data_IF_439689695633
#
_entry.id   IF_439689695633
#
_cell.length_a   1.000
_cell.length_b   1.000
_cell.length_c   1.000
_cell.angle_alpha   90.00
_cell.angle_beta   90.00
_cell.angle_gamma   90.00
#
_symmetry.space_group_name_H-M   'P 1'
#
loop_
_entity.id
_entity.type
_entity.pdbx_description
1 polymer ?
#
# COMPACT_ATOMS: atom_id res chain seq x y z
N UNK A 1 1.43 -49.73 59.29
CA UNK A 1 2.23 -49.47 57.42
C UNK A 1 1.42 -48.83 57.19
N UNK A 2 2.19 -47.19 56.36
CA UNK A 2 1.53 -46.32 56.17
C UNK A 2 2.03 -46.38 55.04
N UNK A 3 0.92 -45.25 54.17
CA UNK A 3 0.93 -44.72 52.68
C UNK A 3 1.69 -45.71 51.53
N UNK A 4 0.48 -45.66 51.16
CA UNK A 4 1.23 -45.94 49.37
C UNK A 4 -0.31 -46.10 47.77
N UNK A 5 -0.95 -44.93 48.65
CA UNK A 5 -1.49 -44.62 47.54
C UNK A 5 -2.02 -43.32 47.29
N UNK A 6 -1.48 -42.26 46.69
CA UNK A 6 -1.43 -41.12 45.64
C UNK A 6 -0.52 -40.47 44.82
N UNK A 7 0.20 -40.93 43.50
CA UNK A 7 0.70 -40.16 42.76
C UNK A 7 0.39 -41.23 41.50
N UNK A 8 -0.67 -40.83 41.18
CA UNK A 8 -1.08 -41.84 39.79
C UNK A 8 -2.47 -40.77 38.62
N UNK A 9 -2.79 -39.29 39.57
CA UNK A 9 -3.52 -38.75 38.64
C UNK A 9 -2.90 -37.53 38.31
N UNK A 10 -1.90 -37.48 38.25
CA UNK A 10 -1.19 -35.91 37.93
C UNK A 10 -0.77 -36.01 36.31
N UNK A 11 -0.54 -37.19 35.89
CA UNK A 11 0.39 -37.31 34.31
C UNK A 11 -0.34 -37.41 33.35
N UNK A 12 -2.41 -37.45 33.53
CA UNK A 12 -3.05 -37.85 32.78
C UNK A 12 -3.54 -36.13 32.46
N UNK A 13 -3.43 -35.02 33.26
CA UNK A 13 -4.27 -34.13 33.22
C UNK A 13 -3.24 -32.69 32.33
N UNK A 14 -1.55 -32.88 32.35
CA UNK A 14 -0.90 -32.09 32.14
C UNK A 14 -1.16 -32.49 30.12
N UNK A 15 -1.22 -33.61 30.03
CA UNK A 15 -1.40 -33.38 28.19
C UNK A 15 -2.92 -32.90 27.79
N UNK A 16 -3.94 -33.03 28.14
CA UNK A 16 -4.93 -32.47 28.31
C UNK A 16 -4.99 -30.86 28.23
N UNK A 17 -4.90 -30.23 29.25
CA UNK A 17 -4.80 -29.17 29.36
C UNK A 17 -4.11 -28.19 28.58
N UNK A 18 -2.56 -28.60 27.76
CA UNK A 18 -1.95 -28.36 27.00
C UNK A 18 -2.58 -28.18 25.89
N UNK A 19 -3.14 -29.33 25.05
CA UNK A 19 -4.10 -29.71 24.20
C UNK A 19 -5.48 -27.99 23.81
N UNK A 20 -5.81 -28.21 25.57
CA UNK A 20 -6.63 -27.42 25.54
C UNK A 20 -6.03 -25.52 24.75
N UNK A 21 -5.19 -25.53 26.04
CA UNK A 21 -4.24 -23.96 25.72
C UNK A 21 -4.04 -23.71 24.01
N UNK A 22 -3.89 -24.35 23.31
CA UNK A 22 -3.03 -24.34 21.59
C UNK A 22 -4.76 -24.20 21.24
N UNK A 23 -5.64 -25.32 21.32
CA UNK A 23 -7.04 -24.67 20.66
C UNK A 23 -7.59 -23.40 20.78
N UNK A 24 -7.56 -22.89 22.20
CA UNK A 24 -8.19 -22.06 22.61
C UNK A 24 -7.25 -20.67 21.81
N UNK A 25 -6.22 -20.98 21.66
CA UNK A 25 -5.39 -19.95 20.61
C UNK A 25 -5.56 -20.08 19.34
N UNK A 26 -5.61 -21.24 18.79
CA UNK A 26 -5.78 -21.39 17.02
C UNK A 26 -7.45 -20.56 17.30
N UNK A 27 -8.52 -20.63 17.85
CA UNK A 27 -9.66 -20.05 18.09
C UNK A 27 -9.53 -18.52 18.24
N UNK A 28 -8.93 -17.96 18.98
CA UNK A 28 -8.97 -16.63 19.02
C UNK A 28 -8.03 -16.39 17.72
N UNK A 29 -7.20 -16.90 16.97
CA UNK A 29 -6.85 -16.39 15.94
C UNK A 29 -7.26 -16.39 14.72
N UNK A 30 -8.29 -17.34 14.97
CA UNK A 30 -9.02 -17.97 13.71
C UNK A 30 -10.29 -16.55 13.80
N UNK A 31 -10.81 -16.31 15.06
CA UNK A 31 -11.68 -15.59 14.61
C UNK A 31 -11.69 -13.89 14.36
N UNK A 32 -10.30 -13.15 14.79
CA UNK A 32 -9.67 -12.45 14.37
C UNK A 32 -9.35 -12.28 13.02
N UNK A 33 -8.80 -13.31 12.31
CA UNK A 33 -7.94 -13.27 10.70
C UNK A 33 -9.41 -13.40 9.94
N UNK A 34 -10.64 -14.05 10.73
CA UNK A 34 -11.94 -13.97 9.53
C UNK A 34 -12.83 -12.79 9.51
N UNK A 35 -12.29 -11.76 11.16
CA UNK A 35 -12.50 -10.42 11.28
C UNK A 35 -11.91 -9.48 9.80
N UNK A 36 -10.86 -9.80 9.33
CA UNK A 36 -9.60 -9.35 8.78
C UNK A 36 -8.93 -8.51 10.14
N UNK A 37 -8.95 -8.98 10.96
CA UNK A 37 -8.15 -8.50 12.30
C UNK A 37 -6.72 -8.75 12.11
N UNK A 38 -6.10 -8.89 11.17
CA UNK A 38 -4.81 -9.59 10.94
C UNK A 38 -3.57 -9.25 12.10
N UNK A 39 -3.53 -7.60 12.41
CA UNK A 39 -2.26 -7.71 13.37
C UNK A 39 -2.86 -8.01 15.17
N UNK A 40 -4.02 -8.49 15.09
CA UNK A 40 -4.65 -8.50 16.47
C UNK A 40 -4.46 -10.56 16.36
N UNK A 41 -4.92 -11.01 15.36
CA UNK A 41 -4.41 -11.95 14.81
C UNK A 41 -2.58 -13.30 15.43
N UNK A 42 -2.10 -12.17 14.82
CA UNK A 42 -0.93 -12.46 14.60
C UNK A 42 -0.18 -13.07 15.96
N UNK A 43 -0.28 -12.34 17.51
CA UNK A 43 0.45 -12.86 18.28
C UNK A 43 -0.39 -14.07 18.89
N UNK A 44 -1.78 -14.60 18.38
CA UNK A 44 -2.56 -16.05 18.91
C UNK A 44 -1.77 -16.88 18.04
N UNK A 45 -1.65 -17.04 17.05
CA UNK A 45 -0.81 -17.57 15.71
C UNK A 45 0.46 -17.94 16.42
N UNK A 46 1.20 -16.94 16.31
CA UNK A 46 2.74 -17.04 16.98
C UNK A 46 3.13 -18.15 18.12
N UNK A 47 2.14 -17.68 19.31
CA UNK A 47 2.23 -18.22 20.28
C UNK A 47 1.47 -19.29 20.13
N UNK A 48 0.48 -20.01 19.30
CA UNK A 48 -0.01 -21.42 19.02
C UNK A 48 1.01 -22.27 18.03
N UNK A 49 1.83 -21.94 17.15
CA UNK A 49 3.29 -22.56 16.03
C UNK A 49 4.17 -22.04 17.53
N UNK A 50 4.62 -21.90 18.32
CA UNK A 50 5.44 -22.25 19.30
C UNK A 50 5.81 -23.66 20.16
N UNK A 51 4.55 -24.66 19.75
CA UNK A 51 4.67 -25.95 20.16
C UNK A 51 4.62 -27.26 18.37
N UNK A 52 4.36 -26.59 17.98
CA UNK A 52 3.80 -27.24 16.29
C UNK A 52 4.24 -25.76 15.66
N UNK A 53 5.42 -26.11 14.92
CA UNK A 53 6.18 -24.96 14.12
C UNK A 53 5.29 -25.42 12.88
N UNK A 54 5.08 -26.54 12.46
CA UNK A 54 4.75 -27.13 11.19
C UNK A 54 3.16 -27.32 10.90
N UNK A 55 2.30 -26.88 11.98
CA UNK A 55 0.79 -26.88 11.69
C UNK A 55 0.57 -26.00 10.26
N UNK A 56 0.35 -26.77 9.38
CA UNK A 56 0.20 -25.80 7.67
C UNK A 56 -0.87 -24.68 7.71
N UNK A 57 -1.99 -25.08 8.68
CA UNK A 57 -3.15 -24.18 8.76
C UNK A 57 -2.64 -23.34 9.36
N UNK A 58 -2.74 -22.92 10.12
CA UNK A 58 -2.21 -21.45 11.47
C UNK A 58 -1.05 -21.28 10.46
N UNK A 59 -0.30 -21.89 10.22
CA UNK A 59 1.44 -21.03 9.63
C UNK A 59 0.76 -20.70 8.22
N UNK A 60 -0.21 -20.77 7.47
CA UNK A 60 -0.44 -20.10 6.29
C UNK A 60 -1.61 -18.78 6.63
N UNK A 61 -2.14 -19.06 7.46
CA UNK A 61 -2.89 -17.85 8.47
C UNK A 61 -2.22 -16.67 8.41
N UNK A 62 -0.63 -17.37 9.67
CA UNK A 62 0.27 -16.34 10.02
C UNK A 62 0.76 -15.54 8.67
N UNK A 63 1.31 -16.18 7.35
CA UNK A 63 2.06 -16.03 6.69
C UNK A 63 0.83 -14.90 6.11
N UNK A 64 -0.20 -15.08 5.69
CA UNK A 64 -1.16 -13.59 5.38
C UNK A 64 -1.22 -13.08 6.30
N UNK A 65 -1.28 -13.11 7.83
CA UNK A 65 -1.70 -11.88 8.61
C UNK A 65 -0.48 -11.09 8.14
N UNK A 66 0.84 -11.54 8.08
CA UNK A 66 2.47 -10.87 8.11
C UNK A 66 2.21 -10.01 6.80
N UNK A 67 1.81 -11.02 5.47
CA UNK A 67 1.87 -10.29 4.06
C UNK A 67 0.47 -9.11 3.95
N UNK A 68 -0.67 -9.80 4.42
CA UNK A 68 -1.67 -8.53 4.63
C UNK A 68 -0.79 -6.70 5.88
N UNK A 69 -0.06 -6.93 5.98
CA UNK A 69 0.25 -6.18 7.41
C UNK A 69 1.46 -5.49 6.99
N UNK A 70 2.04 -5.82 5.98
CA UNK A 70 3.58 -5.26 4.76
C UNK A 70 5.05 -5.58 5.74
N UNK A 71 4.71 -7.00 6.99
CA UNK A 71 5.77 -7.54 7.54
C UNK A 71 6.55 -8.42 6.43
N UNK A 72 6.81 -8.43 5.48
CA UNK A 72 7.45 -9.16 4.55
C UNK A 72 8.54 -9.99 4.74
N UNK A 73 9.17 -9.74 5.51
CA UNK A 73 10.39 -10.93 6.10
C UNK A 73 9.87 -11.90 6.94
N UNK A 74 9.46 -11.89 8.21
CA UNK A 74 8.33 -12.50 8.54
C UNK A 74 7.40 -13.27 8.03
N UNK A 75 7.08 -12.89 6.75
CA UNK A 75 5.93 -13.57 5.78
C UNK A 75 6.69 -14.68 4.78
N UNK A 76 7.73 -14.47 4.84
CA UNK A 76 8.64 -14.77 3.72
C UNK A 76 9.33 -16.24 4.49
N UNK A 77 9.37 -16.14 5.76
CA UNK A 77 9.67 -17.04 6.44
C UNK A 77 8.46 -18.22 6.42
N UNK A 78 7.74 -17.37 6.98
CA UNK A 78 6.22 -18.69 7.14
C UNK A 78 5.89 -18.89 5.88
N UNK A 79 6.31 -18.81 4.72
CA UNK A 79 5.60 -19.49 3.19
C UNK A 79 6.64 -20.39 2.82
N UNK A 80 8.27 -19.98 3.05
CA UNK A 80 9.32 -20.99 3.18
C UNK A 80 9.02 -22.14 3.51
N UNK A 81 9.05 -22.02 4.90
CA UNK A 81 8.69 -23.23 5.99
C UNK A 81 7.24 -23.78 5.28
N UNK A 82 6.30 -23.12 4.90
CA UNK A 82 4.80 -23.48 4.07
C UNK A 82 4.79 -24.67 2.98
N UNK A 83 5.96 -24.37 1.92
CA UNK A 83 6.69 -25.01 0.89
C UNK A 83 7.32 -26.21 0.86
N UNK A 84 7.73 -26.66 2.36
CA UNK A 84 8.46 -27.61 2.42
C UNK A 84 6.84 -29.04 3.21
N UNK A 85 5.71 -27.96 3.19
CA UNK A 85 4.65 -29.04 3.58
C UNK A 85 4.00 -29.32 2.30
N UNK A 86 3.05 -30.04 1.98
CA UNK A 86 1.85 -30.02 1.56
C UNK A 86 1.10 -28.60 1.39
N UNK A 87 1.18 -28.09 0.50
CA UNK A 87 0.49 -26.85 0.11
C UNK A 87 -0.02 -26.11 -1.14
N UNK A 88 -0.31 -25.05 -1.20
CA UNK A 88 -1.17 -24.85 -2.62
C UNK A 88 -0.17 -24.03 -2.97
N UNK A 89 -0.72 -24.06 -4.85
CA UNK A 89 -0.39 -23.07 -6.14
C UNK A 89 0.00 -21.79 -5.27
N UNK A 90 -1.55 -20.78 -4.70
CA UNK A 90 -1.53 -19.68 -4.02
C UNK A 90 -0.29 -19.43 -3.02
N UNK A 91 0.23 -20.47 -2.00
CA UNK A 91 1.38 -20.07 -1.01
C UNK A 91 2.57 -20.07 -2.03
N UNK A 92 2.93 -21.26 -3.02
CA UNK A 92 4.51 -21.48 -3.57
C UNK A 92 4.58 -19.95 -4.10
N UNK A 93 3.38 -19.50 -4.99
CA UNK A 93 3.57 -18.46 -5.86
C UNK A 93 3.86 -17.08 -5.01
N UNK A 94 3.08 -16.85 -3.72
CA UNK A 94 2.94 -15.64 -3.19
C UNK A 94 4.75 -15.96 -2.35
N UNK A 95 5.22 -17.19 -2.19
CA UNK A 95 6.71 -16.97 -2.28
C UNK A 95 7.56 -16.73 -3.02
N UNK A 96 7.19 -17.06 -4.38
CA UNK A 96 8.12 -16.54 -5.18
C UNK A 96 8.25 -15.02 -5.25
N UNK A 97 7.07 -14.58 -5.41
CA UNK A 97 6.73 -12.92 -5.46
C UNK A 97 7.41 -12.67 -3.46
N UNK A 98 7.30 -12.94 -2.61
CA UNK A 98 8.23 -12.09 -1.80
C UNK A 98 9.82 -12.90 -1.80
N UNK A 99 10.60 -13.86 -2.62
CA UNK A 99 11.51 -14.01 -2.89
C UNK A 99 12.01 -12.54 -3.49
N UNK A 100 11.38 -12.28 -4.85
CA UNK A 100 11.36 -11.20 -5.65
C UNK A 100 11.43 -9.68 -4.85
N UNK A 101 10.25 -9.81 -3.81
CA UNK A 101 10.30 -8.70 -3.32
C UNK A 101 11.77 -8.48 -1.83
N UNK A 102 12.46 -9.14 -1.57
CA UNK A 102 13.47 -8.64 -1.10
C UNK A 102 14.63 -9.15 -1.45
N UNK A 103 14.52 -8.92 -3.48
CA UNK A 103 15.62 -8.78 -4.44
C UNK A 103 16.21 -9.91 -4.51
N UNK A 104 15.45 -11.34 -4.14
CA UNK A 104 16.47 -12.52 -4.25
C UNK A 104 15.61 -13.26 -5.51
N UNK A 105 16.36 -12.46 -6.94
CA UNK A 105 15.53 -12.44 -7.92
C UNK A 105 16.21 -14.25 -8.71
N UNK A 106 17.51 -14.75 -8.21
CA UNK A 106 17.83 -16.16 -8.77
C UNK A 106 16.85 -16.67 -8.20
N UNK A 107 16.51 -16.93 -6.46
CA UNK A 107 15.47 -17.69 -6.22
C UNK A 107 14.04 -18.01 -6.39
N UNK A 108 13.63 -16.93 -6.66
CA UNK A 108 12.38 -16.38 -7.19
C UNK A 108 12.13 -17.03 -8.70
N UNK A 109 13.18 -16.80 -9.54
CA UNK A 109 13.23 -17.42 -10.90
C UNK A 109 12.86 -19.39 -10.95
N UNK A 110 14.16 -19.49 -10.04
CA UNK A 110 13.92 -21.16 -9.84
C UNK A 110 12.72 -21.53 -8.95
N UNK A 111 11.88 -20.82 -7.94
CA UNK A 111 10.59 -21.02 -7.64
C UNK A 111 9.85 -21.05 -8.63
N UNK A 112 9.46 -19.86 -9.47
CA UNK A 112 8.46 -19.88 -10.78
C UNK A 112 8.12 -20.75 -11.44
N UNK A 113 9.88 -21.84 -11.62
CA UNK A 113 9.97 -22.60 -12.91
C UNK A 113 9.62 -24.05 -12.33
N UNK A 114 10.03 -24.07 -10.89
CA UNK A 114 8.72 -25.14 -10.18
C UNK A 114 7.69 -24.95 -10.53
N UNK A 115 6.86 -23.92 -10.04
CA UNK A 115 5.48 -23.37 -9.75
C UNK A 115 4.66 -24.29 -11.47
N UNK A 116 5.79 -23.60 -12.55
CA UNK A 116 5.14 -24.08 -13.80
C UNK A 116 4.90 -25.33 -14.33
N UNK A 117 6.22 -26.03 -13.31
CA UNK A 117 6.26 -27.85 -13.87
C UNK A 117 5.42 -28.11 -12.79
N UNK A 118 4.59 -27.66 -11.55
CA UNK A 118 3.57 -28.64 -11.08
C UNK A 118 2.38 -28.16 -11.35
N UNK A 119 2.18 -26.72 -11.81
CA UNK A 119 1.15 -26.80 -11.99
C UNK A 119 0.38 -25.72 -13.74
N UNK A 120 1.36 -25.59 -14.08
CA UNK A 120 1.12 -25.90 -15.99
C UNK A 120 1.66 -24.76 -16.21
N UNK A 121 1.26 -23.83 -17.58
CA UNK A 121 1.74 -22.98 -18.39
C UNK A 121 1.37 -21.62 -17.96
N UNK A 122 1.95 -20.45 -17.41
CA UNK A 122 1.45 -19.10 -17.18
C UNK A 122 2.47 -18.29 -18.10
N UNK A 123 1.84 -17.61 -19.12
CA UNK A 123 2.73 -16.65 -19.63
C UNK A 123 3.75 -15.86 -18.63
N UNK A 124 2.94 -14.95 -17.92
CA UNK A 124 3.26 -13.87 -17.34
C UNK A 124 4.25 -14.52 -16.22
N UNK A 125 4.17 -15.58 -15.65
CA UNK A 125 5.03 -16.61 -14.75
C UNK A 125 6.85 -16.73 -15.31
N UNK A 126 6.24 -17.25 -16.99
CA UNK A 126 7.41 -17.46 -17.71
C UNK A 126 8.12 -16.45 -18.07
N UNK A 127 7.33 -15.20 -18.64
CA UNK A 127 8.20 -14.41 -18.66
C UNK A 127 8.77 -13.74 -17.69
N UNK A 128 8.56 -13.04 -15.89
CA UNK A 128 9.33 -13.05 -15.09
C UNK A 128 9.97 -13.94 -14.46
N UNK A 129 10.39 -15.10 -14.91
CA UNK A 129 11.05 -16.27 -14.62
C UNK A 129 12.21 -15.73 -15.78
N UNK A 130 12.08 -16.01 -16.87
CA UNK A 130 13.07 -15.67 -17.77
C UNK A 130 13.55 -14.00 -17.74
N UNK A 131 12.91 -13.25 -17.43
CA UNK A 131 13.56 -11.88 -16.81
C UNK A 131 14.65 -11.76 -15.19
N UNK A 132 14.30 -12.34 -14.62
CA UNK A 132 15.00 -12.81 -13.61
C UNK A 132 16.72 -13.71 -13.41
N UNK A 133 16.22 -15.16 -14.47
CA UNK A 133 17.46 -15.49 -15.08
C UNK A 133 18.22 -14.59 -16.11
N UNK A 134 18.25 -14.28 -16.88
CA UNK A 134 18.72 -12.95 -17.95
C UNK A 134 19.28 -11.78 -17.65
N UNK A 135 18.72 -11.54 -15.71
CA UNK A 135 19.20 -10.09 -15.18
C UNK A 135 18.53 -8.75 -15.29
N UNK A 136 17.72 -8.32 -15.24
CA UNK A 136 17.28 -7.36 -14.81
C UNK A 136 17.60 -5.90 -15.68
N UNK A 137 18.83 -5.85 -16.09
CA UNK A 137 19.41 -4.31 -16.59
C UNK A 137 18.79 -3.12 -17.48
N UNK A 138 17.77 -4.06 -18.34
CA UNK A 138 16.74 -3.69 -19.22
C UNK A 138 15.78 -2.67 -18.55
N UNK A 139 15.34 -2.62 -17.33
CA UNK A 139 14.47 -2.24 -16.40
C UNK A 139 15.30 -1.47 -15.50
N UNK A 140 16.81 -1.04 -15.88
CA UNK A 140 17.06 0.17 -14.68
C UNK A 140 17.96 1.01 -15.48
N UNK A 141 17.37 2.33 -15.33
CA UNK A 141 18.01 3.21 -15.96
C UNK A 141 18.93 3.77 -14.79
N UNK A 142 20.33 4.33 -15.96
CA UNK A 142 21.61 4.93 -15.54
C UNK A 142 21.28 6.30 -14.59
N UNK A 143 21.43 6.07 -12.63
CA UNK A 143 21.39 7.00 -12.12
C UNK A 143 21.96 8.34 -12.20
N UNK A 144 22.54 8.77 -13.16
CA UNK A 144 22.90 9.66 -14.00
C UNK A 144 21.84 10.21 -14.49
N UNK A 145 21.18 9.80 -15.35
CA UNK A 145 20.09 10.05 -16.06
C UNK A 145 18.75 10.34 -15.00
N UNK A 146 18.49 9.65 -14.28
CA UNK A 146 17.27 9.92 -13.44
C UNK A 146 17.77 9.02 -12.16
N UNK A 147 16.90 9.92 -11.26
CA UNK A 147 16.66 9.50 -9.34
C UNK A 147 15.53 9.72 -9.04
N UNK A 148 15.04 8.84 -8.04
CA UNK A 148 13.84 8.96 -6.98
C UNK A 148 14.69 10.21 -5.57
N UNK A 149 13.62 10.65 -5.18
CA UNK A 149 13.55 10.95 -3.67
C UNK A 149 12.51 10.99 -3.51
N UNK A 150 12.71 11.00 -1.32
CA UNK A 150 12.28 10.91 -0.45
C UNK A 150 11.70 12.47 -0.20
N UNK A 151 10.01 12.71 -0.25
CA UNK A 151 10.34 14.07 -0.05
C UNK A 151 9.35 14.53 1.42
N UNK A 152 9.31 16.05 1.79
CA UNK A 152 9.66 16.53 2.92
C UNK A 152 7.92 16.38 3.48
N UNK A 153 7.06 16.08 2.84
CA UNK A 153 5.69 15.86 3.22
C UNK A 153 5.53 14.70 4.04
N UNK A 154 6.43 13.76 3.85
CA UNK A 154 5.89 12.59 4.44
C UNK A 154 5.85 12.40 5.82
N UNK A 155 5.52 11.78 6.47
CA UNK A 155 5.18 11.28 7.87
C UNK A 155 6.13 10.73 8.54
N UNK A 156 6.40 9.92 9.95
CA UNK A 156 6.12 8.88 10.23
C UNK A 156 5.05 7.43 9.95
N UNK A 157 3.95 8.06 9.52
CA UNK A 157 2.69 6.90 9.18
C UNK A 157 3.19 6.67 7.19
N UNK A 158 2.35 5.88 6.55
CA UNK A 158 2.09 6.01 5.70
C UNK A 158 1.13 7.03 4.77
N UNK A 159 1.68 7.35 3.80
CA UNK A 159 1.13 9.01 2.93
C UNK A 159 1.27 8.11 1.42
N UNK A 160 0.66 8.34 0.59
CA UNK A 160 0.66 7.83 -0.11
C UNK A 160 -0.82 8.02 -1.21
N UNK A 161 -0.61 8.08 -2.67
CA UNK A 161 -1.71 8.95 -3.72
C UNK A 161 -1.78 9.90 -3.94
N UNK A 162 -0.53 10.77 -4.28
CA UNK A 162 -0.48 12.54 -4.51
C UNK A 162 -1.41 12.44 -5.50
N UNK A 163 -1.85 13.55 -5.72
CA UNK A 163 -2.60 13.98 -6.76
C UNK A 163 -2.76 15.54 -6.86
N UNK A 164 -2.26 16.10 -8.12
CA UNK A 164 -2.52 17.64 -8.22
C UNK A 164 -3.85 18.20 -7.44
N UNK A 165 -4.09 19.41 -7.31
CA UNK A 165 -5.03 20.20 -6.48
C UNK A 165 -4.29 21.62 -6.38
N UNK A 166 -5.01 22.37 -7.10
CA UNK A 166 -4.76 24.07 -7.35
C UNK A 166 -3.03 23.80 -8.02
N UNK A 167 -2.47 24.49 -6.79
CA UNK A 167 -1.15 24.73 -7.32
C UNK A 167 0.35 23.37 -6.39
N UNK A 168 -0.79 22.76 -5.84
CA UNK A 168 -0.49 21.71 -4.67
C UNK A 168 -0.53 19.95 -5.13
N UNK A 169 -0.14 19.50 -3.55
CA UNK A 169 -0.90 17.74 -3.92
C UNK A 169 -1.43 17.68 -2.66
N UNK A 170 -2.77 17.00 -2.81
CA UNK A 170 -3.49 15.73 -2.33
C UNK A 170 -3.20 14.75 -2.18
N UNK A 171 -2.97 13.85 -0.94
CA UNK A 171 -2.60 12.92 -0.63
C UNK A 171 -3.14 12.31 0.57
N UNK A 172 -3.03 11.29 0.75
CA UNK A 172 -3.57 10.12 1.69
C UNK A 172 -2.73 10.05 2.80
N UNK A 173 -3.60 10.30 4.00
CA UNK A 173 -2.76 9.39 5.18
C UNK A 173 -3.06 8.96 6.19
N UNK A 174 -2.60 7.84 7.02
CA UNK A 174 -3.04 7.19 8.34
C UNK A 174 -2.02 7.76 9.29
N UNK A 175 -1.63 9.23 9.18
CA UNK A 175 -1.48 10.14 10.12
C UNK A 175 -2.46 10.43 11.35
N UNK A 176 -2.02 10.14 12.59
CA UNK A 176 -3.30 10.60 13.66
C UNK A 176 -3.90 11.94 13.50
N UNK A 177 -4.77 12.31 13.71
CA UNK A 177 -5.74 13.41 13.59
C UNK A 177 -5.30 13.76 15.10
N UNK A 178 -4.77 15.28 15.42
CA UNK A 178 -4.33 15.89 16.53
C UNK A 178 -5.51 16.10 17.51
N UNK A 179 -5.24 15.47 18.51
CA UNK A 179 -6.50 15.59 19.55
C UNK A 179 -7.27 14.65 19.68
N UNK A 180 -7.60 14.09 19.09
CA UNK A 180 -8.90 12.78 19.19
C UNK A 180 -7.99 11.28 19.48
N UNK A 181 -8.79 10.93 20.57
CA UNK A 181 -8.50 8.87 20.74
C UNK A 181 -8.79 8.99 19.24
N UNK A 182 -7.85 8.16 18.22
CA UNK A 182 -8.10 7.65 16.86
C UNK A 182 -8.79 6.21 16.98
N UNK A 183 -10.16 5.83 16.34
CA UNK A 183 -10.19 4.82 16.44
C UNK A 183 -9.12 3.93 15.11
N UNK A 184 -8.46 3.02 15.65
CA UNK A 184 -7.53 2.18 14.70
C UNK A 184 -8.11 1.13 13.78
N UNK A 185 -8.10 0.89 12.74
CA UNK A 185 -8.79 0.53 11.79
C UNK A 185 -7.94 -1.17 11.69
N UNK A 186 -9.14 -2.08 12.08
CA UNK A 186 -9.03 -3.30 12.36
C UNK A 186 -8.42 -4.21 11.74
N UNK A 187 -7.92 -4.00 10.65
CA UNK A 187 -6.91 -4.77 9.43
C UNK A 187 -5.44 -4.32 9.81
N UNK A 188 -5.09 -3.67 9.84
CA UNK A 188 -3.74 -3.28 9.89
C UNK A 188 -2.84 -2.70 11.08
N UNK A 189 -4.27 -1.88 11.80
CA UNK A 189 -4.23 -1.60 13.48
C UNK A 189 -3.60 0.32 13.14
N UNK A 190 -3.32 0.81 11.85
CA UNK A 190 -3.05 2.24 11.79
C UNK A 190 -4.40 2.69 11.95
N UNK A 191 -4.36 4.14 11.69
CA UNK A 191 -5.60 5.17 11.83
C UNK A 191 -6.11 5.36 10.53
N UNK A 192 -7.84 5.57 10.46
CA UNK A 192 -8.33 6.03 9.58
C UNK A 192 -7.84 6.61 8.51
N UNK A 193 -7.49 6.24 7.34
CA UNK A 193 -6.94 7.57 5.91
C UNK A 193 -7.54 8.35 6.16
N UNK A 194 -6.65 9.43 5.89
CA UNK A 194 -7.47 10.58 5.86
C UNK A 194 -6.50 11.58 4.72
N UNK A 195 -7.36 12.67 4.27
CA UNK A 195 -6.64 13.46 2.63
C UNK A 195 -6.27 14.33 3.47
N UNK A 196 -4.81 15.02 3.38
CA UNK A 196 -4.16 15.98 3.70
C UNK A 196 -3.44 16.63 2.43
N UNK A 197 -3.37 18.11 2.46
CA UNK A 197 -2.84 18.70 1.48
C UNK A 197 -1.34 19.45 1.76
N UNK A 198 -0.81 19.79 0.75
CA UNK A 198 0.05 20.72 0.85
C UNK A 198 -0.20 22.01 -0.12
N UNK A 199 -0.26 23.24 -0.23
CA UNK A 199 -0.72 24.13 -0.82
C UNK A 199 0.16 24.51 -2.08
N UNK A 200 1.11 24.09 -2.68
CA UNK A 200 2.20 24.80 -3.55
C UNK A 200 3.23 23.81 -3.30
N UNK A 201 3.38 22.98 -4.47
CA UNK A 201 4.12 22.20 -4.62
C UNK A 201 5.90 22.83 -4.67
N UNK A 202 6.08 24.13 -5.11
CA UNK A 202 6.96 24.66 -4.49
C UNK A 202 8.54 24.47 -3.37
N UNK A 203 7.13 24.02 -2.26
CA UNK A 203 8.09 23.87 -1.06
C UNK A 203 8.02 21.96 -0.64
N UNK A 204 7.46 21.64 -1.75
CA UNK A 204 7.47 20.10 -1.79
C UNK A 204 9.40 19.85 -2.36
N UNK A 205 10.24 19.70 -0.99
CA UNK A 205 11.57 18.97 -1.53
C UNK A 205 11.98 17.67 -1.15
N UNK A 206 13.27 17.83 -1.63
CA UNK A 206 13.92 16.23 -1.59
C UNK A 206 14.14 16.58 0.45
N UNK A 207 13.69 15.48 0.49
CA UNK A 207 13.77 15.43 2.36
C UNK A 207 15.03 15.87 3.40
N UNK A 208 16.41 15.30 2.15
CA UNK A 208 17.67 15.83 2.38
C UNK A 208 18.50 16.81 2.60
N UNK A 209 17.74 18.11 1.46
CA UNK A 209 17.89 19.02 1.56
C UNK A 209 17.50 19.69 2.52
N UNK A 210 18.68 20.43 3.26
CA UNK A 210 18.64 21.35 4.06
C UNK A 210 18.62 22.59 3.34
N UNK A 211 17.46 23.08 3.01
CA UNK A 211 17.87 24.42 2.39
C UNK A 211 17.87 25.80 3.02
N UNK A 212 18.09 27.07 2.99
CA UNK A 212 18.09 28.26 3.51
C UNK A 212 16.06 28.70 3.69
N UNK A 213 15.70 28.29 2.82
CA UNK A 213 14.26 28.45 2.87
C UNK A 213 13.75 27.42 3.98
N UNK A 214 14.24 26.08 4.29
CA UNK A 214 14.14 25.60 5.36
C UNK A 214 14.40 26.09 6.80
N UNK A 215 15.16 26.45 6.47
CA UNK A 215 15.88 27.21 7.79
C UNK A 215 15.38 28.31 8.32
N UNK A 216 14.60 28.82 7.38
CA UNK A 216 13.67 30.01 7.43
C UNK A 216 12.66 29.43 7.90
N UNK A 217 12.05 28.50 7.12
CA UNK A 217 10.76 27.57 8.06
C UNK A 217 10.72 27.46 9.32
N UNK A 218 11.89 26.56 9.72
CA UNK A 218 12.36 26.04 11.35
C UNK A 218 12.66 27.62 12.17
N UNK A 219 12.86 28.57 11.31
CA UNK A 219 13.49 29.73 12.35
C UNK A 219 12.05 30.49 13.35
N UNK A 220 11.12 30.36 12.28
CA UNK A 220 9.75 30.89 12.47
C UNK A 220 9.19 29.60 13.17
N UNK A 221 9.50 28.62 13.49
CA UNK A 221 8.89 27.28 14.60
C UNK A 221 9.52 27.24 15.35
N UNK A 222 10.70 28.44 16.10
CA UNK A 222 11.57 27.93 16.84
C UNK A 222 10.76 29.24 18.06
N UNK A 223 10.19 29.82 17.47
CA UNK A 223 9.69 31.41 18.14
C UNK A 223 8.34 30.92 18.82
N UNK A 224 7.86 29.72 18.72
CA UNK A 224 6.75 29.58 19.51
C UNK A 224 7.33 28.37 20.96
N UNK A 225 8.34 28.42 21.16
CA UNK A 225 8.88 27.99 22.43
C UNK A 225 9.12 28.48 23.50
N UNK A 226 8.17 29.30 23.86
CA UNK A 226 8.15 30.22 25.36
C UNK A 226 7.63 29.02 26.06
N UNK A 227 8.49 28.60 27.11
CA UNK A 227 8.29 28.21 28.70
C UNK A 227 8.13 26.78 28.66
N UNK A 228 9.17 26.27 29.70
CA UNK A 228 9.10 25.09 30.46
C UNK A 228 10.79 24.63 30.06
N UNK A 229 11.56 24.72 30.61
CA UNK A 229 12.20 24.75 31.95
C UNK A 229 13.73 24.83 31.36
N UNK A 230 14.72 25.65 32.87
CA UNK A 230 16.01 26.08 32.67
C UNK A 230 16.33 24.59 33.53
N UNK A 231 17.97 24.41 32.70
CA UNK A 231 19.06 23.95 33.27
C UNK A 231 19.90 23.47 31.51
N UNK A 232 21.15 24.15 32.64
CA UNK A 232 22.38 24.61 31.46
C UNK A 232 22.84 23.37 31.48
N UNK A 233 23.94 23.00 30.21
CA UNK A 233 24.32 21.52 29.88
C UNK A 233 26.02 21.46 30.92
N UNK A 234 26.03 20.46 31.39
CA UNK A 234 27.46 20.05 32.26
C UNK A 234 28.27 19.30 31.15
N UNK A 235 29.38 19.76 31.34
CA UNK A 235 30.56 19.33 30.31
C UNK A 235 31.42 18.25 30.62
N UNK A 236 30.19 16.91 30.73
CA UNK A 236 31.55 15.58 30.86
C UNK A 236 30.69 14.64 29.65
N UNK A 237 29.58 14.81 29.07
CA UNK A 237 29.14 14.12 28.18
C UNK A 237 30.15 13.96 26.81
N UNK A 238 31.00 12.44 27.53
CA UNK A 238 32.22 12.53 26.38
C UNK A 238 31.90 11.47 25.25
N UNK A 239 32.44 11.73 23.67
CA UNK A 239 32.35 11.45 22.48
C UNK A 239 32.94 9.96 22.67
N UNK A 240 32.35 8.79 22.78
CA UNK A 240 32.66 7.96 21.60
C UNK A 240 31.89 7.30 20.25
N UNK A 241 33.15 8.02 19.29
CA UNK A 241 32.40 7.53 17.96
C UNK A 241 32.22 6.16 17.69
N UNK A 242 30.94 5.44 18.17
CA UNK A 242 30.96 4.37 17.56
C UNK A 242 30.21 4.30 15.54
N UNK A 243 31.16 4.38 14.64
CA UNK A 243 30.16 4.09 13.67
C UNK A 243 29.35 3.04 13.39
N UNK A 244 28.04 3.22 13.25
CA UNK A 244 26.83 2.16 13.56
C UNK A 244 26.35 2.38 11.66
N UNK A 245 26.45 2.06 11.04
CA UNK A 245 26.18 2.03 9.40
C UNK A 245 24.78 1.97 9.04
N UNK A 246 23.84 2.10 10.04
CA UNK A 246 22.54 3.15 10.44
C UNK A 246 23.02 4.68 10.13
N UNK A 247 23.17 4.82 8.74
CA UNK A 247 23.63 6.45 8.15
C UNK A 247 22.11 7.41 8.87
N UNK A 248 22.37 7.65 9.66
CA UNK A 248 21.09 8.91 9.49
C UNK A 248 20.08 9.47 8.73
N UNK A 249 19.30 8.88 8.45
CA UNK A 249 18.32 9.05 8.22
C UNK A 249 17.31 9.78 9.73
N UNK A 250 17.81 11.12 10.50
CA UNK A 250 16.98 11.52 11.07
C UNK A 250 15.53 11.75 10.62
N UNK A 251 14.59 11.69 11.45
CA UNK A 251 12.82 11.39 10.69
C UNK A 251 12.82 12.66 10.31
N UNK A 252 12.92 12.37 9.17
CA UNK A 252 12.72 13.90 8.59
C UNK A 252 11.35 14.88 8.61
N UNK A 253 11.60 15.50 9.82
CA UNK A 253 11.39 16.12 10.92
C UNK A 253 9.44 16.45 10.85
N UNK A 254 9.03 15.25 11.43
CA UNK A 254 7.52 15.50 11.85
C UNK A 254 7.02 16.52 12.28
N UNK A 255 8.00 17.36 12.87
CA UNK A 255 7.41 19.38 12.62
C UNK A 255 7.27 19.90 11.44
N UNK A 256 8.76 19.59 10.50
CA UNK A 256 8.03 20.11 9.13
C UNK A 256 7.41 19.70 8.29
N UNK A 257 6.57 18.66 8.26
CA UNK A 257 5.81 18.05 7.57
C UNK A 257 4.07 18.83 8.17
N UNK A 258 4.29 18.33 9.45
CA UNK A 258 2.69 19.10 10.17
C UNK A 258 2.79 20.55 10.05
N UNK A 259 4.04 21.91 9.67
CA UNK A 259 3.78 22.73 9.27
C UNK A 259 3.59 23.25 7.79
N UNK A 260 3.37 22.49 6.61
CA UNK A 260 3.19 22.27 5.73
C UNK A 260 1.86 21.53 4.75
N UNK A 261 1.84 20.43 5.67
CA UNK A 261 0.41 19.53 5.52
C UNK A 261 -0.71 19.86 6.63
N UNK A 262 -1.74 19.90 5.90
CA UNK A 262 -2.99 20.54 6.06
C UNK A 262 -3.49 19.31 5.95
N UNK A 263 -4.93 19.20 7.10
CA UNK A 263 -5.88 17.94 6.48
C UNK A 263 -6.50 19.10 5.03
N UNK A 264 -7.36 18.24 4.31
CA UNK A 264 -7.46 18.95 2.73
C UNK A 264 -8.99 19.65 2.69
N UNK A 265 -9.62 19.00 3.55
CA UNK A 265 -11.18 19.74 3.51
C UNK A 265 -11.83 19.20 4.52
N UNK A 266 -12.47 19.54 5.72
CA UNK A 266 -13.39 19.04 6.30
C UNK A 266 -14.88 18.20 6.15
N UNK A 267 -15.15 18.74 5.11
CA UNK A 267 -16.40 17.95 3.91
C UNK A 267 -15.95 16.49 3.57
N UNK A 268 -14.73 16.22 2.41
CA UNK A 268 -14.15 15.33 2.61
C UNK A 268 -13.29 14.76 3.48
N UNK A 269 -12.63 15.36 4.60
CA UNK A 269 -12.34 14.15 5.47
C UNK A 269 -13.57 13.59 6.55
N UNK A 270 -14.60 12.54 6.69
CA UNK A 270 -14.87 12.23 7.47
C UNK A 270 -14.21 11.25 9.10
N UNK A 271 -15.25 10.47 9.28
CA UNK A 271 -14.66 9.73 10.50
C UNK A 271 -13.52 8.73 10.01
N UNK A 272 -14.06 7.75 8.96
CA UNK A 272 -13.66 6.45 8.45
C UNK A 272 -12.52 6.91 7.12
N UNK A 273 -12.18 5.32 6.37
CA UNK A 273 -11.26 5.80 5.40
C UNK A 273 -11.59 6.93 4.20
N UNK A 274 -10.79 7.45 4.10
CA UNK A 274 -11.26 8.94 2.92
C UNK A 274 -9.64 8.32 1.79
N UNK A 275 -9.99 8.50 0.36
CA UNK A 275 -8.90 8.33 -0.76
C UNK A 275 -8.82 6.95 -1.11
N UNK A 276 -8.16 6.57 -1.91
CA UNK A 276 -7.56 7.50 -3.00
C UNK A 276 -8.49 8.71 -3.83
N UNK A 277 -8.28 9.28 -4.42
CA UNK A 277 -9.26 10.58 -4.91
C UNK A 277 -8.49 10.86 -6.64
N UNK A 278 -9.59 11.10 -7.52
CA UNK A 278 -9.10 11.74 -8.68
C UNK A 278 -10.31 13.35 -8.73
N UNK A 279 -9.08 14.14 -9.70
CA UNK A 279 -10.16 15.29 -9.68
C UNK A 279 -10.25 15.28 -10.95
N UNK A 280 -11.59 16.41 -11.37
CA UNK A 280 -12.02 16.65 -13.21
C UNK A 280 -10.31 17.59 -13.71
N UNK A 281 -10.71 18.04 -14.84
CA UNK A 281 -9.11 19.12 -15.28
C UNK A 281 -9.78 20.21 -14.37
N UNK A 282 -10.99 20.71 -14.37
CA UNK A 282 -11.69 22.20 -13.80
C UNK A 282 -11.44 21.94 -12.11
N UNK A 283 -10.92 20.91 -11.55
CA UNK A 283 -10.56 20.45 -10.05
C UNK A 283 -12.14 20.89 -9.26
N UNK A 284 -12.94 21.14 -9.73
CA UNK A 284 -14.74 21.45 -9.06
C UNK A 284 -15.11 20.23 -8.73
N UNK A 285 -14.85 19.17 -9.29
CA UNK A 285 -15.30 17.65 -9.16
C UNK A 285 -14.68 16.78 -8.50
N UNK A 286 -14.47 16.39 -7.69
CA UNK A 286 -13.88 15.39 -7.16
C UNK A 286 -14.54 13.54 -6.84
N UNK A 287 -13.94 12.79 -6.92
CA UNK A 287 -14.39 10.77 -7.19
C UNK A 287 -13.29 10.71 -6.15
N UNK A 288 -14.09 10.14 -4.83
CA UNK A 288 -12.94 9.34 -3.71
C UNK A 288 -13.83 7.93 -3.41
N UNK A 289 -12.66 7.25 -2.76
CA UNK A 289 -12.63 6.08 -2.43
C UNK A 289 -12.86 6.35 -1.07
N UNK A 290 -14.23 5.66 -0.16
CA UNK A 290 -14.64 5.62 1.04
C UNK A 290 -15.31 4.18 1.63
N UNK A 291 -14.74 3.95 3.12
CA UNK A 291 -15.16 2.82 3.35
C UNK A 291 -16.76 3.01 3.23
N UNK A 292 -17.97 1.91 3.48
CA UNK A 292 -19.07 2.09 3.49
C UNK A 292 -19.64 2.08 4.80
N UNK A 293 -20.56 2.46 5.08
CA UNK A 293 -20.89 2.57 6.75
C UNK A 293 -22.33 1.51 7.07
N UNK A 294 -21.61 0.29 7.58
CA UNK A 294 -22.02 -0.50 7.54
C UNK A 294 -22.46 -1.19 8.96
N UNK A 295 -22.87 -0.86 9.91
CA UNK A 295 -23.03 -0.98 11.44
C UNK A 295 -22.42 -2.51 11.73
N UNK A 296 -21.47 -2.00 12.64
CA UNK A 296 -20.44 -3.24 13.32
C UNK A 296 -21.48 -4.21 13.90
N UNK A 297 -21.65 -5.35 13.22
CA UNK A 297 -22.03 -7.07 13.93
C UNK A 297 -21.37 -7.71 13.11
N UNK A 298 -21.04 -8.60 14.25
CA UNK A 298 -20.15 -9.70 13.81
C UNK A 298 -19.89 -10.58 12.66
N UNK A 299 -19.12 -10.36 11.96
CA UNK A 299 -19.04 -11.22 10.48
C UNK A 299 -18.83 -10.22 9.20
N UNK A 300 -19.33 -8.96 9.76
CA UNK A 300 -19.56 -8.10 8.48
C UNK A 300 -18.20 -7.51 7.65
N UNK A 301 -18.16 -7.55 6.52
CA UNK A 301 -16.59 -7.02 5.73
C UNK A 301 -16.81 -5.78 5.37
N UNK A 302 -15.96 -4.87 5.71
CA UNK A 302 -16.80 -3.61 5.58
C UNK A 302 -16.00 -3.49 3.74
N UNK A 303 -16.73 -2.86 3.17
CA UNK A 303 -16.48 -2.72 1.54
C UNK A 303 -15.77 -1.27 1.42
N UNK A 304 -15.15 -0.93 -0.30
CA UNK A 304 -14.57 0.72 -0.30
C UNK A 304 -15.86 0.61 -1.60
N UNK A 305 -15.67 1.78 -1.19
CA UNK A 305 -17.34 2.63 -2.36
C UNK A 305 -17.07 4.37 -2.89
N UNK A 306 -17.05 4.25 -4.18
CA UNK A 306 -16.89 5.63 -4.48
C UNK A 306 -18.02 5.88 -4.95
N UNK A 307 -17.38 7.54 -4.40
CA UNK A 307 -18.61 8.67 -4.80
C UNK A 307 -18.02 9.99 -5.26
N UNK A 308 -18.73 11.01 -5.71
CA UNK A 308 -18.43 12.30 -6.25
C UNK A 308 -18.92 13.08 -5.74
N UNK A 309 -18.08 14.27 -5.46
CA UNK A 309 -18.64 15.34 -5.12
C UNK A 309 -18.25 16.65 -5.67
N UNK A 310 -19.01 17.58 -5.65
CA UNK A 310 -18.89 18.90 -6.23
C UNK A 310 -18.23 19.97 -5.35
N UNK A 311 -17.45 21.43 -5.45
CA UNK A 311 -17.20 22.21 -5.32
C UNK A 311 -18.32 23.64 -6.06
N UNK A 312 -18.73 24.08 -4.96
CA UNK A 312 -19.85 25.02 -4.59
C UNK A 312 -19.34 25.88 -3.57
N UNK A 313 -19.50 26.99 -4.14
CA UNK A 313 -18.92 28.72 -3.79
C UNK A 313 -17.87 28.19 -2.24
N UNK A 314 -16.55 27.59 -2.67
CA UNK A 314 -15.45 26.97 -1.82
C UNK A 314 -15.76 26.24 -0.99
N UNK A 315 -17.06 25.46 -0.92
CA UNK A 315 -17.26 23.97 -0.09
C UNK A 315 -17.61 22.47 -1.24
N UNK A 316 -16.98 21.68 -1.08
CA UNK A 316 -17.24 20.54 -1.30
C UNK A 316 -18.70 20.01 -0.85
N UNK A 317 -20.07 19.90 -1.90
CA UNK A 317 -21.02 19.46 -1.74
C UNK A 317 -21.39 18.49 -2.76
N UNK A 318 -23.15 18.04 -2.37
CA UNK A 318 -23.87 16.73 -3.27
C UNK A 318 -22.84 15.57 -3.65
N UNK A 319 -22.47 15.09 -2.30
CA UNK A 319 -22.19 13.71 -2.32
C UNK A 319 -22.96 12.51 -3.00
N UNK A 320 -22.42 12.07 -3.90
CA UNK A 320 -23.33 11.05 -4.85
C UNK A 320 -22.57 10.16 -4.90
N UNK A 321 -23.29 8.55 -4.50
CA UNK A 321 -22.70 7.28 -3.75
C UNK A 321 -22.31 7.09 -5.58
N UNK A 322 -21.63 6.65 -5.94
CA UNK A 322 -21.41 5.68 -7.62
C UNK A 322 -22.42 4.60 -7.45
N UNK A 323 -23.24 4.92 -8.52
CA UNK A 323 -24.45 3.90 -8.76
C UNK A 323 -23.56 2.32 -9.18
N UNK A 324 -22.52 1.90 -9.52
CA UNK A 324 -22.00 0.64 -9.36
C UNK A 324 -21.69 -0.01 -8.07
N UNK A 325 -21.40 0.54 -7.30
CA UNK A 325 -20.86 0.14 -6.17
C UNK A 325 -21.73 -0.93 -5.79
N UNK A 326 -21.08 -1.79 -4.22
CA UNK A 326 -21.80 -2.57 -3.92
C UNK A 326 -21.68 -3.06 -2.22
N UNK A 327 -22.01 -4.14 -1.88
CA UNK A 327 -22.10 -4.34 -0.72
C UNK A 327 -21.22 -5.68 -0.22
N UNK A 328 -21.00 -6.21 -1.82
CA UNK A 328 -20.36 -7.68 -1.94
C UNK A 328 -19.07 -7.39 -2.50
N UNK A 329 -18.53 -6.30 -3.16
CA UNK A 329 -17.56 -5.97 -3.60
C UNK A 329 -17.11 -4.32 -3.39
N UNK A 330 -15.68 -4.06 -3.34
CA UNK A 330 -14.97 -3.23 -3.27
C UNK A 330 -14.84 -1.88 -5.17
N UNK A 331 -15.14 -1.03 -4.53
CA UNK A 331 -15.06 0.05 -5.79
C UNK A 331 -13.82 1.01 -5.30
N UNK A 332 -12.68 1.79 -5.96
CA UNK A 332 -11.69 2.53 -5.52
C UNK A 332 -10.99 2.84 -6.67
N UNK A 333 -10.16 3.80 -6.25
CA UNK A 333 -9.01 4.36 -7.03
C UNK A 333 -9.39 4.84 -8.03
N UNK A 334 -9.89 5.80 -8.42
CA UNK A 334 -10.98 6.35 -9.31
C UNK A 334 -9.73 7.09 -10.25
N UNK A 335 -9.80 6.86 -11.18
CA UNK A 335 -8.89 7.91 -12.37
C UNK A 335 -9.69 8.48 -13.79
N UNK A 336 -10.14 9.88 -13.60
CA UNK A 336 -10.52 9.97 -14.86
C UNK A 336 -9.28 10.64 -15.74
N UNK A 337 -9.82 10.27 -17.54
CA UNK A 337 -9.39 10.60 -18.57
C UNK A 337 -9.48 12.07 -18.54
N UNK A 338 -8.43 12.54 -18.96
CA UNK A 338 -8.16 14.59 -19.04
C UNK A 338 -9.70 15.12 -19.77
N UNK A 339 -10.38 14.75 -20.92
CA UNK A 339 -11.20 14.96 -21.33
C UNK A 339 -12.62 15.11 -20.38
N UNK A 340 -12.44 14.33 -19.76
CA UNK A 340 -13.39 13.73 -18.75
C UNK A 340 -14.50 12.40 -19.44
N UNK A 341 -14.38 11.83 -20.64
CA UNK A 341 -15.20 11.17 -20.96
C UNK A 341 -15.09 9.37 -20.97
N UNK A 342 -14.14 8.93 -19.98
CA UNK A 342 -13.77 7.91 -19.37
C UNK A 342 -13.56 8.28 -18.15
N UNK A 343 -13.85 7.24 -17.21
CA UNK A 343 -13.96 7.15 -15.71
C UNK A 343 -12.77 5.58 -15.26
N UNK A 344 -11.39 5.60 -15.39
CA UNK A 344 -11.16 4.05 -14.73
C UNK A 344 -11.33 3.75 -13.51
N UNK A 345 -11.29 2.86 -12.91
CA UNK A 345 -11.10 2.58 -10.98
C UNK A 345 -10.88 0.95 -11.37
N UNK A 346 -10.49 0.90 -9.90
CA UNK A 346 -10.32 -0.42 -9.21
C UNK A 346 -11.24 -1.19 -8.73
N UNK A 347 -11.83 -2.70 -9.27
CA UNK A 347 -12.69 -3.16 -8.22
C UNK A 347 -12.38 -5.01 -7.83
N UNK A 348 -12.98 -5.36 -7.29
CA UNK A 348 -12.93 -6.84 -6.83
C UNK A 348 -14.14 -7.48 -7.33
N UNK A 349 -14.97 -7.11 -8.40
CA UNK A 349 -16.36 -7.52 -8.49
C UNK A 349 -16.42 -8.91 -9.02
N UNK A 350 -17.26 -9.72 -8.94
CA UNK A 350 -17.47 -11.13 -9.46
C UNK A 350 -17.09 -11.17 -10.90
N UNK A 351 -16.52 -12.39 -11.74
CA UNK A 351 -15.90 -12.82 -12.78
C UNK A 351 -15.11 -11.50 -13.44
N UNK A 352 -14.43 -11.16 -12.44
CA UNK A 352 -13.07 -10.60 -12.70
C UNK A 352 -11.59 -11.38 -13.34
N UNK A 353 -10.51 -10.49 -13.69
CA UNK A 353 -9.50 -11.88 -14.04
C UNK A 353 -8.40 -12.14 -13.04
N UNK A 354 -8.61 -11.96 -11.70
CA UNK A 354 -7.72 -11.72 -10.40
C UNK A 354 -8.42 -11.53 -9.25
N UNK A 355 -7.13 -11.32 -8.46
CA UNK A 355 -7.69 -10.30 -7.55
C UNK A 355 -8.13 -8.93 -7.32
N UNK A 356 -7.82 -7.83 -7.92
CA UNK A 356 -8.56 -7.02 -8.08
C UNK A 356 -7.78 -6.15 -9.44
N UNK A 357 -9.06 -5.84 -10.33
CA UNK A 357 -8.71 -5.38 -11.78
C UNK A 357 -9.28 -4.46 -11.75
N UNK A 358 -8.90 -3.53 -13.22
CA UNK A 358 -9.22 -2.32 -13.66
C UNK A 358 -10.66 -2.11 -14.25
N UNK A 359 -11.58 -1.49 -14.16
CA UNK A 359 -12.56 -1.25 -14.52
C UNK A 359 -12.72 -0.12 -15.25
N UNK A 360 -13.21 0.27 -16.41
CA UNK A 360 -14.00 1.73 -16.95
C UNK A 360 -15.20 1.92 -17.23
N UNK A 361 -16.43 3.00 -17.33
CA UNK A 361 -17.03 3.35 -17.49
C UNK A 361 -17.41 4.68 -18.24
N UNK A 362 -17.46 4.48 -19.22
CA UNK A 362 -17.88 5.68 -20.56
C UNK A 362 -19.11 6.67 -19.93
N UNK A 363 -18.26 8.50 -20.61
CA UNK A 363 -19.67 8.80 -20.22
C UNK A 363 -20.47 9.70 -21.05
N UNK A 364 -21.67 9.72 -20.52
CA UNK A 364 -22.92 9.63 -21.11
C UNK A 364 -23.70 10.96 -20.81
N UNK A 365 -24.56 11.51 -21.50
CA UNK A 365 -26.21 12.34 -21.09
C UNK A 365 -26.40 11.88 -20.24
N UNK A 366 -26.73 10.87 -19.06
CA UNK A 366 -27.59 10.05 -18.29
C UNK A 366 -26.33 9.91 -17.31
N UNK A 367 -24.76 10.27 -17.24
CA UNK A 367 -24.39 9.93 -16.01
C UNK A 367 -22.91 8.71 -16.98
N UNK A 368 -22.24 8.19 -16.40
CA UNK A 368 -21.88 6.84 -16.27
C UNK A 368 -22.55 5.69 -16.67
N UNK A 369 -21.78 5.27 -18.16
CA UNK A 369 -22.56 4.03 -18.63
C UNK A 369 -22.00 2.95 -17.67
N UNK A 370 -22.65 1.54 -17.92
CA UNK A 370 -21.98 0.63 -16.82
C UNK A 370 -20.09 -0.16 -17.06
N UNK A 371 -20.17 -0.58 -16.09
CA UNK A 371 -18.37 -0.96 -15.60
C UNK A 371 -17.87 -2.05 -16.88
N UNK A 372 -16.77 -1.78 -17.82
CA UNK A 372 -16.75 -2.54 -18.58
C UNK A 372 -15.56 -3.34 -18.08
N UNK A 373 -14.86 -4.63 -17.76
CA UNK A 373 -13.95 -4.63 -17.39
C UNK A 373 -12.58 -4.49 -18.64
N UNK A 374 -11.63 -4.11 -18.37
CA UNK A 374 -10.57 -4.10 -19.19
C UNK A 374 -10.17 -4.80 -19.99
N UNK A 375 -10.51 -5.91 -19.77
CA UNK A 375 -9.30 -7.26 -19.97
C UNK A 375 -7.95 -7.88 -19.95
N UNK A 376 -7.69 -9.05 -20.74
CA UNK A 376 -6.62 -9.41 -20.16
C UNK A 376 -5.18 -8.85 -20.87
N UNK A 377 -5.21 -7.88 -21.72
CA UNK A 377 -4.25 -6.79 -22.02
C UNK A 377 -3.71 -5.80 -21.22
N UNK A 378 -4.62 -5.92 -19.89
CA UNK A 378 -4.52 -4.76 -19.05
C UNK A 378 -4.66 -5.95 -17.54
N UNK A 379 -5.80 -6.29 -17.42
CA UNK A 379 -6.09 -6.73 -16.11
C UNK A 379 -5.28 -8.89 -16.24
N UNK A 380 -5.15 -8.77 -14.82
CA UNK A 380 -4.00 -10.33 -14.53
C UNK A 380 -4.95 -10.76 -13.76
N UNK A 381 -4.00 -12.38 -13.32
CA UNK A 381 -4.59 -12.95 -12.18
C UNK A 381 -4.04 -12.28 -10.35
N UNK A 382 -3.57 -11.26 -10.55
CA UNK A 382 -3.22 -10.28 -9.55
C UNK A 382 -4.05 -9.19 -9.22
N UNK A 383 -3.45 -8.38 -8.82
CA UNK A 383 -3.92 -6.93 -8.09
C UNK A 383 -3.53 -5.89 -9.15
N UNK A 384 -4.17 -5.38 -10.19
CA UNK A 384 -4.47 -4.17 -10.74
C UNK A 384 -5.07 -2.97 -10.19
N UNK A 385 -3.94 -1.74 -9.61
CA UNK A 385 -4.30 -0.69 -8.82
C UNK A 385 -4.62 0.59 -9.32
N UNK A 386 -4.68 1.47 -8.48
CA UNK A 386 -4.22 2.87 -9.07
C UNK A 386 -3.96 3.80 -10.25
N UNK A 387 -5.11 3.43 -11.04
CA UNK A 387 -5.15 3.84 -12.83
C UNK A 387 -4.85 5.38 -12.31
N UNK A 388 -4.42 6.17 -13.07
CA UNK A 388 -3.95 7.40 -14.14
C UNK A 388 -3.96 7.68 -14.92
N UNK A 389 -4.52 9.02 -15.20
CA UNK A 389 -4.16 9.38 -16.98
C UNK A 389 -3.14 10.85 -16.55
N UNK A 390 -2.50 10.65 -17.79
CA UNK A 390 -1.40 11.65 -18.14
C UNK A 390 -2.67 12.74 -18.91
N UNK A 391 -1.83 13.95 -19.14
CA UNK A 391 -2.64 15.22 -19.89
C UNK A 391 -2.29 14.47 -21.33
N UNK A 392 -2.07 13.46 -21.62
CA UNK A 392 -1.59 13.05 -22.97
C UNK A 392 -2.73 11.88 -23.10
N UNK A 393 -3.30 11.31 -22.26
CA UNK A 393 -3.99 10.17 -22.45
C UNK A 393 -3.62 8.89 -22.04
N UNK A 394 -2.62 8.71 -22.10
CA UNK A 394 -1.58 7.92 -21.82
C UNK A 394 -2.28 7.38 -20.26
N UNK A 395 -2.77 5.82 -20.17
CA UNK A 395 -2.98 5.23 -18.77
C UNK A 395 -1.48 4.48 -18.15
N UNK A 396 -1.96 5.25 -16.43
CA UNK A 396 -0.63 4.38 -16.12
C UNK A 396 -1.48 3.67 -14.95
N UNK A 397 -1.04 2.21 -14.26
CA UNK A 397 -1.48 1.53 -12.84
C UNK A 397 -0.47 1.03 -12.89
N UNK A 398 -0.65 0.58 -11.06
CA UNK A 398 0.51 -0.58 -10.27
C UNK A 398 -0.39 -2.15 -10.78
N UNK A 399 0.40 -2.89 -10.83
CA UNK A 399 0.20 -4.84 -10.84
C UNK A 399 1.60 -5.61 -10.43
N UNK A 400 1.15 -6.42 -9.88
CA UNK A 400 1.53 -7.45 -8.88
C UNK A 400 1.92 -8.99 -9.65
N UNK A 401 1.59 -9.05 -11.03
CA UNK A 401 1.67 -9.85 -12.05
C UNK A 401 2.61 -9.55 -13.37
N UNK A 402 2.20 -8.56 -13.70
CA UNK A 402 2.81 -8.30 -14.98
C UNK A 402 5.12 -8.46 -14.51
N UNK A 403 5.65 -8.78 -15.88
CA UNK A 403 6.90 -8.76 -14.85
C UNK A 403 7.85 -7.60 -15.14
N UNK A 404 8.21 -7.58 -13.69
CA UNK A 404 9.08 -6.58 -12.75
C UNK A 404 9.96 -6.75 -12.05
N UNK A 405 10.15 -5.62 -11.29
CA UNK A 405 11.01 -5.54 -9.97
C UNK A 405 10.51 -6.40 -8.44
N UNK A 406 9.31 -6.09 -8.55
CA UNK A 406 8.97 -6.63 -7.16
C UNK A 406 7.80 -6.77 -6.63
N UNK A 407 7.04 -6.27 -5.91
CA UNK A 407 4.99 -6.07 -5.74
C UNK A 407 4.37 -5.26 -6.57
N UNK A 408 3.72 -4.63 -6.24
CA UNK A 408 3.08 -3.68 -7.61
C UNK A 408 4.40 -3.10 -7.92
N UNK A 409 3.87 -3.28 -9.02
CA UNK A 409 4.94 -1.96 -10.11
C UNK A 409 4.25 -1.15 -11.09
N UNK A 410 4.52 0.50 -11.15
CA UNK A 410 4.12 1.44 -12.28
C UNK A 410 4.41 0.69 -13.29
N UNK A 411 3.13 0.50 -14.19
CA UNK A 411 3.33 0.25 -16.11
C UNK A 411 2.06 1.83 -16.38
N UNK A 412 2.97 1.77 -18.11
CA UNK A 412 1.97 2.42 -18.65
C UNK A 412 1.97 2.01 -19.94
N UNK A 413 0.34 2.29 -20.32
CA UNK A 413 -0.05 1.67 -21.62
C UNK A 413 -1.07 2.86 -22.72
N UNK A 414 -0.42 2.69 -23.79
CA UNK A 414 -1.71 3.31 -24.84
C UNK A 414 -3.22 2.44 -24.92
N UNK A 415 -4.44 3.29 -24.84
CA UNK A 415 -5.57 2.72 -25.08
C UNK A 415 -5.96 3.30 -26.87
N UNK A 416 -6.74 2.73 -27.31
CA UNK A 416 -7.61 3.12 -28.50
C UNK A 416 -8.75 3.51 -28.22
N UNK A 417 -9.53 3.84 -28.88
CA UNK A 417 -10.77 4.64 -28.98
C UNK A 417 -11.65 3.60 -28.22
N UNK A 418 -11.72 2.58 -28.77
CA UNK A 418 -12.45 1.19 -27.58
C UNK A 418 -11.94 0.78 -26.22
N UNK A 419 -10.84 2.02 -25.35
CA UNK A 419 -10.11 1.12 -24.63
C UNK A 419 -9.46 0.41 -24.17
N UNK A 420 -9.01 -0.32 -25.39
CA UNK A 420 -8.07 -1.71 -25.70
C UNK A 420 -7.20 -0.63 -25.49
N UNK A 421 -5.64 -1.92 -25.11
CA UNK A 421 -4.39 -1.56 -25.09
C UNK A 421 -3.83 -1.80 -26.35
N UNK A 422 -2.82 -0.65 -26.87
CA UNK A 422 -2.46 -0.98 -28.52
C UNK A 422 -0.97 -1.90 -28.10
N UNK A 423 -0.52 -1.61 -27.20
CA UNK A 423 0.86 -2.34 -26.81
C UNK A 423 0.60 -3.30 -25.35
N UNK A 424 0.97 -4.16 -25.03
CA UNK A 424 1.70 -4.69 -24.14
C UNK A 424 2.09 -3.43 -23.10
N UNK A 425 1.41 -3.72 -21.38
CA UNK A 425 2.09 -2.81 -20.66
C UNK A 425 3.18 -2.59 -20.38
N UNK A 426 3.85 -1.55 -20.26
CA UNK A 426 5.30 -1.46 -20.59
C UNK A 426 5.65 -0.71 -18.66
N UNK A 427 6.70 -1.95 -18.39
CA UNK A 427 6.84 -1.57 -16.85
C UNK A 427 8.18 -0.59 -16.77
N UNK A 428 7.86 0.74 -15.82
CA UNK A 428 8.67 2.30 -15.70
C UNK A 428 9.96 1.74 -15.11
N UNK A 429 10.29 0.90 -15.27
CA UNK A 429 11.78 0.37 -14.72
C UNK A 429 11.88 1.29 -13.20
N UNK A 430 13.18 0.93 -12.59
CA UNK A 430 14.16 1.57 -11.36
C UNK A 430 14.78 2.89 -12.38
N UNK A 431 14.68 4.56 -11.26
CA UNK A 431 14.32 4.21 -10.35
C UNK A 431 12.74 4.84 -9.47
N UNK A 432 11.80 4.49 -10.57
CA UNK A 432 10.59 4.65 -10.62
C UNK A 432 10.03 3.93 -9.87
N UNK A 433 10.11 2.35 -9.94
CA UNK A 433 9.79 1.29 -9.70
C UNK A 433 10.95 0.75 -8.76
N UNK A 434 10.94 -0.12 -7.88
CA UNK A 434 11.64 -1.08 -6.99
C UNK A 434 11.54 -2.52 -6.58
N UNK A 435 12.45 -3.42 -5.93
CA UNK A 435 11.63 -4.43 -5.48
C UNK A 435 10.66 -4.28 -4.65
N UNK A 436 10.13 -3.25 -4.48
CA UNK A 436 8.99 -3.32 -3.62
C UNK A 436 7.86 -2.72 -3.95
N UNK A 437 6.49 -2.46 -3.38
CA UNK A 437 5.24 -2.09 -3.74
C UNK A 437 5.21 -0.28 -4.13
N UNK A 438 5.50 -0.50 -5.49
CA UNK A 438 5.51 1.29 -6.25
C UNK A 438 4.24 1.43 -7.18
N UNK A 439 3.25 2.75 -6.51
CA UNK A 439 2.07 2.78 -6.90
C UNK A 439 1.92 4.55 -7.03
N UNK A 440 0.70 4.61 -7.48
CA UNK A 440 0.09 6.08 -7.55
C UNK A 440 0.34 7.19 -8.10
N UNK A 441 1.11 6.71 -9.53
CA UNK A 441 2.21 8.52 -10.57
C UNK A 441 1.29 9.29 -10.63
N UNK A 442 1.73 10.41 -10.01
CA UNK A 442 1.41 11.89 -11.03
C UNK A 442 2.28 12.16 -11.48
N UNK A 443 2.47 12.73 -13.03
CA UNK A 443 3.58 13.28 -13.90
C UNK A 443 3.34 14.92 -13.95
N UNK A 444 4.41 15.50 -13.95
CA UNK A 444 4.27 16.74 -14.33
C UNK A 444 5.21 17.12 -15.41
N UNK A 445 5.29 18.36 -15.57
CA UNK A 445 6.51 19.15 -16.66
C UNK A 445 6.83 18.59 -18.17
N UNK A 446 5.70 17.66 -18.17
CA UNK A 446 5.54 17.13 -19.55
C UNK A 446 6.40 15.92 -19.65
N UNK A 447 6.14 15.10 -18.67
CA UNK A 447 7.04 13.95 -18.17
C UNK A 447 8.35 13.91 -18.14
N UNK A 448 8.77 15.71 -17.99
CA UNK A 448 10.48 15.53 -16.59
C UNK A 448 9.95 15.31 -15.17
N UNK A 449 9.12 15.02 -14.77
CA UNK A 449 8.92 14.39 -13.35
C UNK A 449 7.89 13.93 -12.77
N UNK A 450 7.51 13.03 -11.87
CA UNK A 450 6.57 12.79 -11.43
C UNK A 450 6.24 12.43 -9.85
N UNK A 451 5.58 12.54 -9.13
CA UNK A 451 5.30 12.35 -7.90
C UNK A 451 4.67 10.76 -7.60
N UNK A 452 5.03 9.47 -6.39
CA UNK A 452 4.91 8.85 -6.69
C UNK A 452 5.15 8.07 -5.40
N UNK A 453 3.70 6.87 -4.99
CA UNK A 453 4.11 6.27 -3.79
C UNK A 453 4.90 5.34 -3.81
N UNK A 454 5.86 4.44 -2.73
CA UNK A 454 6.52 4.05 -2.65
C UNK A 454 6.29 2.88 -0.99
N UNK A 455 6.88 1.57 -0.97
CA UNK A 455 6.71 1.07 0.55
C UNK A 455 8.26 0.83 0.37
N UNK A 456 9.18 1.27 -0.45
CA UNK A 456 10.85 0.98 -0.10
C UNK A 456 11.57 1.20 0.69
N UNK A 457 11.02 2.07 1.70
CA UNK A 457 11.42 2.43 2.78
C UNK A 457 11.08 1.28 4.28
N UNK A 458 9.72 1.03 3.98
CA UNK A 458 8.89 -0.02 5.19
C UNK A 458 7.73 0.57 5.52
N UNK A 459 7.39 1.85 4.98
CA UNK A 459 5.72 2.81 4.69
C UNK A 459 5.51 3.09 3.60
N UNK A 460 4.55 3.12 3.12
CA UNK A 460 4.44 4.17 1.66
C UNK A 460 4.66 5.15 1.90
N UNK A 461 6.04 5.96 1.54
CA UNK A 461 6.23 7.13 1.31
C UNK A 461 5.96 8.02 -0.12
N UNK A 462 5.68 9.02 -0.33
CA UNK A 462 5.70 9.65 -1.51
C UNK A 462 7.16 10.26 -1.38
N UNK A 463 7.48 10.27 -3.24
CA UNK A 463 8.40 10.53 -3.79
C UNK A 463 8.15 11.30 -5.28
N UNK A 464 9.23 11.99 -5.32
CA UNK A 464 9.50 12.54 -6.84
C UNK A 464 10.85 12.10 -7.42
N UNK A 465 10.35 11.31 -8.73
CA UNK A 465 10.71 11.33 -9.79
C UNK A 465 11.53 12.23 -10.43
N UNK A 466 12.83 12.60 -10.65
CA UNK A 466 13.18 13.70 -11.45
C UNK A 466 14.09 13.55 -12.17
N UNK A 467 13.98 13.54 -13.65
CA UNK A 467 15.11 13.17 -14.77
C UNK A 467 16.09 14.45 -14.95
N UNK A 468 17.40 13.76 -15.04
CA UNK A 468 18.42 14.84 -15.20
C UNK A 468 18.13 14.75 -17.02
N UNK A 469 18.61 16.01 -17.12
CA UNK A 469 19.52 16.78 -18.85
C UNK A 469 20.23 16.07 -18.66
#
# INVERSE_FOLDING_TARGET
MKYMFRITFLWLLVPVLLSGQQRYLLSQGDRAYQSLQYVAAIPFYEKALQKDSLRSDALSKLADCYDRTQQYTPALDCYGRLIQLDTTAHAELRYAQLLAMHSRYVEAAAQYRHWLTRYGHDPLITATAALYERGMDSLYLDTLQARTVLLNINSGYSDFSPVFYARGLVFVSDRPKSGTSSKRFAWNGADFLTLYRVNDTAHVIDARLRTPALEHLLSYAAKDRRNADNSTASSNDSRRLAVNPKLNFLPVDNQLSRKMVFPFHVQLNRKYHEGPVCFNRGQDTVYITRNNQVSAGDGHINRLKMYRLVARNGNWVGQEEFRYNSNDYSTGHPALHPDGSVLFFTADMPGGSGGKDLYYCLRTDSGWAAPVNAGPGINTSGDEMFPYFDETGVLYFSSDRWPGLGGLDIFRVRLDAAQRPVQLPENLGAPINSARNDFGIVWYGQGQGAYLSSDRRGNDDIYQYIRRK
#
